data_IF_850543519058
#
_entry.id   IF_850543519058
#
_cell.length_a   1.000
_cell.length_b   1.000
_cell.length_c   1.000
_cell.angle_alpha   90.00
_cell.angle_beta   90.00
_cell.angle_gamma   90.00
#
_symmetry.space_group_name_H-M   'P 1'
#
loop_
_entity.id
_entity.type
_entity.pdbx_description
1 polymer ?
#
# COMPACT_ATOMS: atom_id res chain seq x y z
N UNK A 1 -5.37 -30.80 17.97
CA UNK A 1 -4.82 -29.65 17.49
C UNK A 1 -5.34 -29.66 16.69
N UNK A 2 -6.96 -29.17 16.37
CA UNK A 2 -7.71 -29.23 14.85
C UNK A 2 -6.80 -27.67 14.44
N UNK A 3 -6.43 -27.73 13.17
CA UNK A 3 -6.18 -26.91 12.44
C UNK A 3 -7.13 -26.37 11.64
N UNK A 4 -8.25 -25.71 12.18
CA UNK A 4 -9.35 -24.79 11.76
C UNK A 4 -9.04 -24.18 10.62
N UNK A 5 -9.64 -24.68 9.55
CA UNK A 5 -9.47 -23.93 7.78
C UNK A 5 -10.04 -22.88 8.09
N UNK A 6 -9.65 -21.86 7.83
CA UNK A 6 -10.50 -20.36 7.59
C UNK A 6 -10.89 -20.49 6.05
N UNK A 7 -12.13 -20.78 5.39
CA UNK A 7 -12.68 -20.72 4.89
C UNK A 7 -12.55 -19.16 3.82
N UNK A 8 -11.25 -19.34 2.55
CA UNK A 8 -11.17 -18.30 1.56
C UNK A 8 -12.96 -17.73 0.79
N UNK A 9 -13.53 -16.35 1.69
CA UNK A 9 -14.47 -16.27 1.15
C UNK A 9 -13.97 -16.02 0.08
N UNK A 10 -14.97 -16.45 -1.37
CA UNK A 10 -14.35 -15.85 -2.75
C UNK A 10 -15.05 -14.43 -2.72
N UNK A 11 -14.28 -13.69 -3.52
CA UNK A 11 -13.78 -12.38 -3.32
C UNK A 11 -14.80 -11.93 -4.64
N UNK A 12 -15.88 -11.10 -4.75
CA UNK A 12 -16.86 -11.49 -5.72
C UNK A 12 -16.11 -10.74 -7.10
N UNK A 13 -16.08 -11.25 -8.22
CA UNK A 13 -15.57 -11.30 -9.33
C UNK A 13 -16.05 -9.23 -9.50
N UNK A 14 -15.08 -8.63 -9.36
CA UNK A 14 -15.40 -7.18 -10.00
C UNK A 14 -15.49 -7.14 -11.57
N UNK A 15 -16.28 -6.87 -12.07
CA UNK A 15 -16.10 -6.49 -13.71
C UNK A 15 -15.02 -5.81 -14.19
N UNK A 16 -14.27 -6.66 -14.52
CA UNK A 16 -13.02 -5.91 -15.60
C UNK A 16 -13.67 -5.58 -16.79
N UNK A 17 -13.71 -4.46 -17.31
CA UNK A 17 -14.31 -4.02 -18.58
C UNK A 17 -12.79 -4.36 -19.65
N UNK A 18 -12.81 -5.34 -20.36
CA UNK A 18 -11.98 -5.27 -21.69
C UNK A 18 -11.66 -4.19 -22.00
N UNK A 19 -10.05 -4.65 -22.70
CA UNK A 19 -9.50 -3.33 -23.58
C UNK A 19 -9.23 -3.26 -24.94
N UNK A 20 -10.23 -2.24 -25.01
CA UNK A 20 -9.67 -1.93 -26.77
C UNK A 20 -11.50 -1.43 -27.33
N UNK A 21 -11.45 -0.05 -26.83
CA UNK A 21 -12.23 1.01 -27.83
C UNK A 21 -12.08 2.01 -27.72
N UNK A 22 -11.77 2.79 -28.84
CA UNK A 22 -11.22 4.45 -28.80
C UNK A 22 -11.84 5.25 -28.72
N UNK A 23 -11.80 5.71 -26.89
CA UNK A 23 -12.61 7.12 -27.11
C UNK A 23 -12.53 8.25 -27.65
N UNK A 24 -13.04 8.66 -27.63
CA UNK A 24 -12.75 10.31 -28.81
C UNK A 24 -11.88 11.30 -27.99
N UNK A 25 -11.22 11.52 -28.82
CA UNK A 25 -10.05 12.75 -28.35
C UNK A 25 -10.90 13.91 -27.56
N UNK A 26 -10.70 13.37 -26.34
CA UNK A 26 -10.94 15.02 -25.51
C UNK A 26 -9.37 15.94 -25.52
N UNK A 27 -9.79 17.02 -25.46
CA UNK A 27 -9.15 18.05 -25.68
C UNK A 27 -8.22 18.18 -24.38
N UNK A 28 -6.89 17.81 -24.77
CA UNK A 28 -5.21 18.00 -24.27
C UNK A 28 -5.93 18.92 -22.55
N UNK A 29 -6.33 18.27 -21.73
CA UNK A 29 -6.14 19.50 -20.19
C UNK A 29 -4.84 19.05 -19.82
N UNK A 30 -4.74 20.45 -19.45
CA UNK A 30 -2.74 19.86 -19.04
C UNK A 30 -2.58 19.57 -17.97
N UNK A 31 -1.86 18.02 -17.32
CA UNK A 31 -1.81 17.60 -16.29
C UNK A 31 -1.47 18.88 -14.70
N UNK A 32 -2.99 19.94 -14.56
CA UNK A 32 -2.89 20.15 -13.44
C UNK A 32 -2.36 19.49 -12.27
N UNK A 33 -1.35 19.20 -11.38
CA UNK A 33 -1.05 18.24 -10.09
C UNK A 33 -2.04 17.03 -9.51
N UNK A 34 -2.20 16.30 -10.53
CA UNK A 34 -2.67 15.13 -9.98
C UNK A 34 -1.03 14.72 -8.79
N UNK A 35 -1.48 14.49 -7.71
CA UNK A 35 -0.75 14.74 -6.41
C UNK A 35 0.35 13.55 -6.45
N UNK A 36 1.42 14.01 -7.02
CA UNK A 36 2.44 13.31 -7.59
C UNK A 36 3.27 12.51 -6.43
N UNK A 37 3.74 11.09 -6.01
CA UNK A 37 4.23 10.02 -5.12
C UNK A 37 5.57 10.21 -5.64
N UNK A 38 6.69 9.97 -4.19
CA UNK A 38 7.67 9.39 -4.50
C UNK A 38 7.58 8.30 -4.77
N UNK A 39 8.55 8.09 -5.71
CA UNK A 39 9.14 6.23 -6.36
C UNK A 39 10.12 5.29 -5.50
N UNK A 40 9.85 6.25 -3.89
CA UNK A 40 10.50 5.07 -3.11
C UNK A 40 9.23 4.59 -1.51
N UNK A 41 9.17 6.19 -0.86
CA UNK A 41 8.47 5.73 0.16
C UNK A 41 6.44 6.47 -0.31
N UNK A 42 6.39 6.66 -1.65
CA UNK A 42 4.94 7.10 -1.73
C UNK A 42 4.56 8.08 -1.18
N UNK A 43 5.02 8.78 -0.52
CA UNK A 43 4.72 9.89 0.27
C UNK A 43 4.08 11.10 -0.49
N UNK A 44 2.85 11.74 -0.58
CA UNK A 44 2.70 12.77 -1.81
C UNK A 44 3.93 14.05 -1.41
N UNK A 45 4.37 13.67 -2.49
CA UNK A 45 5.39 15.26 -3.21
C UNK A 45 4.59 16.60 -2.78
N UNK A 46 5.95 17.09 -2.12
CA UNK A 46 5.08 19.06 -2.05
C UNK A 46 5.16 19.39 -3.43
N UNK A 47 4.14 20.42 -3.52
CA UNK A 47 3.73 20.76 -4.80
C UNK A 47 5.03 21.55 -5.13
N UNK A 48 5.41 21.83 -6.86
CA UNK A 48 6.64 22.13 -7.50
C UNK A 48 6.45 23.47 -7.90
N UNK A 49 6.96 24.22 -7.32
CA UNK A 49 6.22 25.88 -8.11
C UNK A 49 7.47 26.03 -9.13
N UNK A 50 8.27 24.75 -9.39
CA UNK A 50 9.47 25.14 -9.98
C UNK A 50 9.33 25.05 -11.71
N UNK A 51 9.42 26.05 -12.25
CA UNK A 51 9.03 24.96 -14.04
C UNK A 51 10.59 24.49 -14.46
N UNK A 52 10.81 22.89 -14.64
CA UNK A 52 11.40 22.22 -13.96
C UNK A 52 11.56 20.57 -14.14
N UNK A 53 12.30 19.79 -14.28
CA UNK A 53 11.73 18.45 -14.29
C UNK A 53 11.49 17.90 -13.38
N UNK A 54 10.05 17.53 -12.68
CA UNK A 54 9.25 16.97 -12.12
C UNK A 54 10.39 15.69 -10.77
N UNK A 55 10.49 16.46 -9.81
CA UNK A 55 11.06 15.45 -8.61
C UNK A 55 10.43 13.85 -8.56
N UNK A 56 10.89 13.05 -8.36
CA UNK A 56 10.81 11.37 -8.42
C UNK A 56 10.48 11.39 -6.36
N UNK A 57 11.29 12.24 -5.80
CA UNK A 57 11.88 11.15 -4.53
C UNK A 57 11.85 12.60 -3.59
N UNK A 58 11.47 12.84 -2.51
CA UNK A 58 10.78 13.35 -1.39
C UNK A 58 12.08 13.67 -0.85
N UNK A 59 13.24 13.46 -0.88
CA UNK A 59 14.38 13.64 -0.30
C UNK A 59 15.78 12.76 -0.69
N UNK A 60 16.96 13.15 -0.43
CA UNK A 60 17.46 12.79 -0.76
C UNK A 60 18.10 11.13 -0.20
N UNK A 61 17.70 10.88 1.15
CA UNK A 61 17.59 9.68 1.60
C UNK A 61 16.65 8.36 0.78
N UNK A 62 15.61 9.05 -0.13
CA UNK A 62 14.49 8.45 -0.38
C UNK A 62 15.24 8.20 -1.86
N UNK A 63 16.12 8.96 -3.00
CA UNK A 63 17.01 8.44 -3.97
C UNK A 63 18.05 7.67 -3.41
N UNK A 64 18.43 7.87 -2.21
CA UNK A 64 20.03 7.43 -1.84
C UNK A 64 19.09 5.32 -1.91
N UNK A 65 18.38 5.29 -1.21
CA UNK A 65 17.73 3.78 -1.13
C UNK A 65 17.26 3.12 -2.39
N UNK A 66 16.27 4.07 -3.12
CA UNK A 66 16.35 3.49 -4.46
C UNK A 66 17.56 3.09 -5.23
N UNK A 67 18.42 3.82 -5.49
CA UNK A 67 19.49 3.76 -5.45
C UNK A 67 20.52 1.94 -5.08
N UNK A 68 20.75 1.89 -4.28
CA UNK A 68 21.08 0.78 -3.45
C UNK A 68 20.07 -0.44 -3.97
N UNK A 69 18.80 -0.59 -3.80
CA UNK A 69 17.99 -1.65 -4.36
C UNK A 69 18.04 -1.55 -5.49
N UNK A 70 18.27 -0.84 -6.61
CA UNK A 70 18.76 -0.96 -8.14
C UNK A 70 20.07 -1.63 -8.25
N UNK A 71 21.11 -1.11 -7.80
CA UNK A 71 22.26 -1.80 -7.35
C UNK A 71 22.43 -3.00 -7.51
N UNK A 72 21.53 -3.36 -6.09
CA UNK A 72 21.47 -4.77 -5.28
C UNK A 72 20.96 -5.66 -6.47
N UNK A 73 19.86 -5.46 -6.50
CA UNK A 73 19.13 -5.99 -7.87
C UNK A 73 20.01 -6.71 -9.08
N UNK A 74 21.05 -5.64 -9.42
CA UNK A 74 21.27 -5.57 -10.92
C UNK A 74 22.24 -6.62 -10.72
N UNK A 75 23.25 -6.19 -9.35
CA UNK A 75 24.28 -7.32 -8.94
C UNK A 75 23.81 -8.97 -8.66
N UNK A 76 22.38 -8.70 -8.48
CA UNK A 76 21.78 -10.42 -8.14
C UNK A 76 21.42 -11.36 -9.67
N UNK A 77 21.56 -9.93 -10.44
CA UNK A 77 20.93 -10.57 -11.94
C UNK A 77 19.57 -10.54 -11.93
N UNK A 78 18.79 -10.03 -11.16
CA UNK A 78 17.40 -10.10 -10.61
C UNK A 78 16.83 -8.63 -11.71
N UNK A 79 14.90 -9.22 -12.19
CA UNK A 79 14.82 -8.16 -12.57
C UNK A 79 14.49 -7.33 -11.94
N UNK A 80 14.25 -5.96 -12.64
CA UNK A 80 13.73 -4.49 -11.46
C UNK A 80 12.32 -5.04 -10.55
N UNK A 81 11.81 -5.71 -11.58
CA UNK A 81 10.20 -5.98 -11.29
C UNK A 81 10.03 -7.01 -9.82
N UNK A 82 11.40 -7.59 -9.55
CA UNK A 82 11.67 -8.90 -8.63
C UNK A 82 11.73 -7.71 -7.21
N UNK A 83 10.79 -8.62 -6.43
CA UNK A 83 11.03 -8.21 -5.09
C UNK A 83 11.28 -9.31 -4.03
N UNK A 84 12.65 -8.93 -3.23
CA UNK A 84 13.46 -9.77 -2.56
C UNK A 84 12.65 -9.51 -1.05
N UNK A 85 12.03 -10.28 -0.30
CA UNK A 85 11.34 -10.12 1.16
C UNK A 85 11.97 -11.59 1.47
N UNK A 86 12.49 -11.50 3.19
CA UNK A 86 13.01 -12.41 3.94
C UNK A 86 11.48 -13.09 4.30
N UNK A 87 11.39 -14.43 4.48
CA UNK A 87 10.22 -15.30 5.14
C UNK A 87 9.58 -14.38 6.24
N UNK A 88 10.14 -13.94 7.48
CA UNK A 88 9.89 -13.53 8.45
C UNK A 88 9.29 -11.71 8.35
N UNK A 89 9.77 -11.18 6.94
CA UNK A 89 8.76 -10.15 7.03
C UNK A 89 7.55 -10.15 5.83
N UNK A 90 7.70 -11.20 5.13
CA UNK A 90 6.04 -11.90 4.46
C UNK A 90 5.11 -12.14 5.43
N UNK A 91 5.59 -13.02 6.11
CA UNK A 91 4.44 -13.54 7.82
C UNK A 91 4.12 -12.21 8.27
N UNK A 92 5.64 -11.69 9.14
CA UNK A 92 4.85 -10.62 9.51
C UNK A 92 4.27 -9.35 8.81
N UNK A 93 3.75 -9.20 7.46
CA UNK A 93 2.92 -8.87 6.88
C UNK A 93 1.86 -9.29 6.41
N UNK A 94 1.69 -10.58 5.79
CA UNK A 94 0.43 -11.96 6.41
C UNK A 94 -0.56 -11.42 7.52
N UNK A 95 0.32 -11.42 9.11
CA UNK A 95 -0.51 -11.52 10.09
C UNK A 95 -1.03 -10.14 10.26
N UNK A 96 -0.61 -8.86 9.80
CA UNK A 96 -0.97 -7.58 10.09
C UNK A 96 -2.21 -7.76 9.44
N UNK A 97 -2.14 -8.43 7.70
CA UNK A 97 -3.36 -8.19 6.99
C UNK A 97 -4.79 -9.28 7.31
N UNK A 98 -4.04 -10.07 8.10
CA UNK A 98 -5.17 -10.95 9.24
C UNK A 98 -6.07 -10.42 10.33
N UNK A 99 -4.91 -9.55 11.02
CA UNK A 99 -5.02 -9.01 12.01
C UNK A 99 -6.41 -7.57 11.43
N UNK A 100 -6.41 -6.65 10.25
CA UNK A 100 -7.04 -5.98 9.75
C UNK A 100 -8.52 -6.45 9.40
N UNK A 101 -8.56 -7.22 8.34
CA UNK A 101 -9.55 -8.15 7.99
C UNK A 101 -10.32 -8.39 9.57
N UNK A 102 -9.80 -9.49 10.63
CA UNK A 102 -10.58 -9.20 11.77
C UNK A 102 -11.28 -8.01 12.12
N UNK A 103 -10.35 -6.56 12.60
CA UNK A 103 -10.97 -5.57 12.95
C UNK A 103 -12.31 -5.21 12.20
N UNK A 104 -12.01 -5.05 10.84
CA UNK A 104 -13.34 -5.02 10.06
C UNK A 104 -14.70 -6.19 10.17
N UNK A 105 -14.39 -7.19 10.87
CA UNK A 105 -15.41 -8.04 10.91
C UNK A 105 -16.00 -7.66 12.00
N UNK A 106 -15.27 -7.66 13.24
CA UNK A 106 -15.78 -6.86 14.16
C UNK A 106 -16.85 -5.55 13.69
N UNK A 107 -15.78 -4.51 13.23
CA UNK A 107 -16.80 -3.53 13.11
C UNK A 107 -18.24 -3.59 12.55
N UNK A 108 -17.98 -4.80 11.32
CA UNK A 108 -19.60 -4.82 10.97
C UNK A 108 -20.06 -5.56 11.41
N UNK A 109 -19.83 -6.97 12.65
CA UNK A 109 -20.64 -7.42 13.57
C UNK A 109 -21.29 -5.76 14.46
N UNK A 110 -20.36 -5.09 15.25
CA UNK A 110 -21.08 -4.30 15.82
C UNK A 110 -21.86 -3.18 15.17
N UNK A 111 -21.93 -2.95 13.97
CA UNK A 111 -22.75 -2.42 12.93
C UNK A 111 -24.62 -2.96 12.86
N UNK A 112 -24.31 -4.61 12.89
CA UNK A 112 -25.58 -4.61 12.75
C UNK A 112 -26.28 -4.54 14.22
N UNK A 113 -25.63 -4.48 15.43
CA UNK A 113 -25.76 -4.22 17.26
C UNK A 113 -26.91 -2.73 17.55
N UNK A 114 -26.54 -1.70 16.20
CA UNK A 114 -26.76 -0.27 16.20
C UNK A 114 -26.50 -0.48 18.00
N UNK A 115 -24.82 0.11 17.28
CA UNK A 115 -24.14 1.01 18.55
C UNK A 115 -24.38 2.38 18.77
N UNK A 116 -23.55 2.73 20.38
CA UNK A 116 -23.94 3.91 20.28
C UNK A 116 -22.59 4.78 19.76
N UNK A 117 -22.87 6.12 19.37
CA UNK A 117 -21.71 6.50 19.30
C UNK A 117 -20.13 6.51 19.91
N UNK A 118 -20.41 6.34 20.84
CA UNK A 118 -19.14 6.30 21.81
C UNK A 118 -18.51 4.60 21.42
N UNK A 119 -19.45 3.32 21.31
CA UNK A 119 -18.73 2.54 20.73
C UNK A 119 -18.36 2.61 19.46
N UNK A 120 -18.81 3.23 18.65
CA UNK A 120 -18.56 3.42 17.27
C UNK A 120 -17.11 4.45 17.08
N UNK A 121 -17.38 5.58 17.96
CA UNK A 121 -15.63 5.91 17.80
C UNK A 121 -14.35 4.81 18.49
N UNK A 122 -14.99 4.31 19.44
CA UNK A 122 -13.78 3.03 20.12
C UNK A 122 -13.55 2.08 19.15
N UNK A 123 -14.53 1.79 18.05
CA UNK A 123 -13.99 0.55 17.41
C UNK A 123 -13.49 0.89 16.25
N UNK A 124 -13.59 2.18 15.77
CA UNK A 124 -12.98 3.20 14.66
C UNK A 124 -11.28 3.22 15.33
N UNK A 125 -11.34 3.50 16.62
CA UNK A 125 -9.78 3.74 16.51
C UNK A 125 -9.38 2.76 16.88
N UNK A 126 -10.05 1.72 17.25
CA UNK A 126 -9.11 -0.07 17.21
C UNK A 126 -9.13 0.24 15.75
N UNK A 127 -9.42 -0.04 14.79
CA UNK A 127 -9.62 -0.27 13.30
C UNK A 127 -8.29 0.41 12.83
N UNK A 128 -8.50 1.72 12.83
CA UNK A 128 -7.26 2.68 12.68
C UNK A 128 -5.80 1.98 13.49
N UNK A 129 -5.87 1.41 14.95
CA UNK A 129 -4.83 1.13 15.69
C UNK A 129 -4.12 -0.24 14.71
N UNK A 130 -5.31 -0.89 14.70
CA UNK A 130 -4.83 -2.47 13.68
C UNK A 130 -4.34 -1.97 12.27
N UNK A 131 -4.43 -1.08 11.53
CA UNK A 131 -3.59 -0.61 10.37
C UNK A 131 -2.52 -0.20 10.56
N UNK A 132 -1.51 0.36 11.89
CA UNK A 132 -1.01 0.80 12.15
C UNK A 132 0.43 0.89 11.49
N UNK A 133 1.55 0.65 11.04
CA UNK A 133 2.44 1.07 10.20
C UNK A 133 2.14 0.28 8.81
N UNK A 134 1.66 0.14 8.17
CA UNK A 134 1.40 -0.50 7.03
C UNK A 134 1.59 0.23 5.93
N UNK A 135 1.56 1.69 6.06
CA UNK A 135 2.80 2.83 5.16
C UNK A 135 3.52 2.57 5.31
N UNK A 136 4.20 1.81 6.05
CA UNK A 136 5.63 1.58 6.42
C UNK A 136 6.25 0.36 6.50
N UNK A 137 5.25 -0.52 5.69
CA UNK A 137 5.91 -1.81 5.94
C UNK A 137 6.20 -2.09 4.15
N UNK A 138 6.48 -1.10 3.68
CA UNK A 138 7.35 -1.20 2.28
C UNK A 138 8.54 -1.32 2.82
N UNK A 139 8.84 -2.69 1.11
CA UNK A 139 10.21 -3.38 1.33
C UNK A 139 11.15 -2.90 0.85
N UNK A 140 11.49 -1.87 1.85
CA UNK A 140 13.09 -1.23 2.38
C UNK A 140 13.54 -1.89 3.39
N UNK A 141 14.46 -3.04 3.19
CA UNK A 141 15.47 -3.68 3.56
C UNK A 141 16.14 -3.21 4.57
N UNK A 142 15.49 -2.97 5.84
CA UNK A 142 15.81 -2.32 7.13
C UNK A 142 16.73 -3.36 7.76
N UNK A 143 17.90 -2.77 8.14
CA UNK A 143 18.70 -3.36 9.17
C UNK A 143 19.39 -4.52 9.14
N UNK A 144 20.46 -4.83 8.12
CA UNK A 144 21.83 -5.79 8.27
C UNK A 144 22.70 -4.82 9.70
N UNK A 145 22.59 -4.56 10.65
CA UNK A 145 23.61 -4.07 11.16
C UNK A 145 23.07 -4.31 12.75
#
# INVERSE_FOLDING_TARGET
>A
MVAEQVPVHDIPAVDVPAPGAPTRRSRRRAPDAEERRCGWCRNVLPAQESVGRPRLYCGQACRQRAYEQRSATAKAGLSPDVVLVTRTELDGLQDRLFQLRCALEDVQTLLAEKPTKVEMERALAELVRSTGRLDKLWLSGRNAG
#
